data_IF_428045623389
#
_entry.id   IF_428045623389
#
_cell.length_a   1.000
_cell.length_b   1.000
_cell.length_c   1.000
_cell.angle_alpha   90.00
_cell.angle_beta   90.00
_cell.angle_gamma   90.00
#
_symmetry.space_group_name_H-M   'P 1'
#
loop_
_entity.id
_entity.type
_entity.pdbx_description
1 polymer ?
#
# COMPACT_ATOMS: atom_id res chain seq x y z
N UNK A 1 -15.12 15.94 20.28
CA UNK A 1 -13.62 16.59 20.19
C UNK A 1 -13.02 16.14 18.79
N UNK A 2 -12.83 17.23 17.94
CA UNK A 2 -12.31 16.76 16.81
C UNK A 2 -11.26 17.82 17.11
N UNK A 3 -9.88 17.51 15.70
CA UNK A 3 -9.11 18.37 15.39
C UNK A 3 -7.51 18.46 16.32
N UNK A 4 -7.29 16.41 16.08
CA UNK A 4 -5.88 16.38 16.12
C UNK A 4 -5.08 15.77 14.83
N UNK A 5 -5.79 14.81 14.81
CA UNK A 5 -5.52 14.04 13.17
C UNK A 5 -5.91 14.56 11.97
N UNK A 6 -6.71 15.43 11.86
CA UNK A 6 -6.44 16.44 10.89
C UNK A 6 -5.47 17.38 10.17
N UNK A 7 -4.87 17.40 11.50
CA UNK A 7 -3.88 18.98 11.46
C UNK A 7 -2.36 18.28 10.87
N UNK A 8 -2.09 17.11 10.82
CA UNK A 8 -1.25 16.39 10.45
C UNK A 8 -0.88 16.32 8.96
N UNK A 9 -1.79 15.72 8.31
CA UNK A 9 -2.08 15.35 6.70
C UNK A 9 -2.51 16.60 6.04
N UNK A 10 -2.79 17.57 6.49
CA UNK A 10 -2.89 19.00 6.17
C UNK A 10 -1.42 19.88 5.91
N UNK A 11 -1.01 19.61 7.03
CA UNK A 11 0.34 20.20 7.23
C UNK A 11 1.44 19.86 6.06
N UNK A 12 1.60 18.35 6.22
CA UNK A 12 2.26 17.65 5.13
C UNK A 12 1.98 18.09 3.82
N UNK A 13 0.49 18.16 3.66
CA UNK A 13 0.05 18.20 1.83
C UNK A 13 0.01 19.62 1.78
N UNK A 14 0.29 21.01 2.48
CA UNK A 14 0.81 22.06 2.70
C UNK A 14 2.04 22.45 1.66
N UNK A 15 3.31 21.26 2.31
CA UNK A 15 4.49 21.57 2.19
C UNK A 15 4.72 21.11 0.98
N UNK A 16 3.96 20.59 0.26
CA UNK A 16 3.94 19.42 -1.28
C UNK A 16 4.38 20.74 -1.89
N UNK A 17 5.14 20.69 -3.36
CA UNK A 17 5.03 21.47 -4.62
C UNK A 17 3.90 21.82 -5.16
N UNK A 18 3.42 21.77 -6.05
CA UNK A 18 2.32 21.82 -6.89
C UNK A 18 2.40 20.65 -7.57
N UNK A 19 3.50 20.06 -8.00
CA UNK A 19 3.46 19.00 -8.96
C UNK A 19 3.48 17.64 -8.11
N UNK A 20 4.29 17.86 -7.14
CA UNK A 20 3.97 16.88 -6.07
C UNK A 20 2.61 16.08 -5.15
N UNK A 21 1.70 17.53 -4.94
CA UNK A 21 0.32 17.98 -5.09
C UNK A 21 -0.87 17.45 -6.07
N UNK A 22 -0.19 17.63 -7.36
CA UNK A 22 -0.63 16.97 -8.64
C UNK A 22 -0.58 15.28 -8.35
N UNK A 23 0.57 15.38 -8.47
CA UNK A 23 0.89 13.88 -8.22
C UNK A 23 0.06 12.81 -7.04
N UNK A 24 0.20 13.07 -5.94
CA UNK A 24 -0.74 13.19 -4.78
C UNK A 24 -2.24 12.78 -5.68
N UNK A 25 -2.98 13.80 -5.47
CA UNK A 25 -4.20 13.80 -6.18
C UNK A 25 -4.25 12.64 -7.07
N UNK A 26 -3.56 12.48 -7.70
CA UNK A 26 -3.44 11.15 -9.02
C UNK A 26 -3.33 9.98 -8.15
N UNK A 27 -2.88 9.79 -7.51
CA UNK A 27 -2.71 8.50 -6.23
C UNK A 27 -3.89 8.63 -5.79
N UNK A 28 -4.48 9.53 -4.61
CA UNK A 28 -5.68 9.82 -4.31
C UNK A 28 -6.83 8.62 -5.61
N UNK A 29 -7.11 9.79 -6.82
CA UNK A 29 -8.15 9.27 -7.43
C UNK A 29 -8.18 7.80 -7.90
N UNK A 30 -6.47 7.31 -7.59
CA UNK A 30 -6.67 5.51 -8.55
C UNK A 30 -7.01 4.28 -7.08
N UNK A 31 -6.55 5.20 -5.84
CA UNK A 31 -7.17 4.50 -4.28
C UNK A 31 -8.91 4.67 -4.42
N UNK A 32 -9.35 5.75 -4.95
CA UNK A 32 -10.77 5.55 -5.64
C UNK A 32 -11.38 4.56 -6.14
N UNK A 33 -10.38 4.62 -7.68
CA UNK A 33 -11.26 3.88 -8.90
C UNK A 33 -10.61 2.36 -8.41
N UNK A 34 -9.73 1.97 -7.75
CA UNK A 34 -9.12 0.24 -7.40
C UNK A 34 -10.33 0.63 -6.20
N UNK A 35 -11.14 1.18 -5.87
CA UNK A 35 -11.63 0.31 -4.35
C UNK A 35 -13.03 -0.07 -4.95
N UNK A 36 -13.37 0.85 -6.70
CA UNK A 36 -14.77 0.57 -7.11
C UNK A 36 -14.77 -0.80 -8.01
N UNK A 37 -13.26 -1.36 -7.97
CA UNK A 37 -13.23 -2.85 -9.02
C UNK A 37 -13.59 -3.85 -8.39
N UNK A 38 -15.07 -4.37 -8.88
CA UNK A 38 -15.53 -5.80 -8.60
C UNK A 38 -14.88 -7.02 -8.87
N UNK A 39 -14.16 -6.99 -10.02
CA UNK A 39 -13.16 -8.18 -10.67
C UNK A 39 -12.10 -8.47 -9.65
N UNK A 40 -11.37 -7.64 -8.78
CA UNK A 40 -10.56 -8.16 -7.95
C UNK A 40 -11.02 -8.43 -6.53
N UNK A 41 -11.97 -7.54 -6.79
CA UNK A 41 -12.85 -8.54 -4.92
C UNK A 41 -13.76 -9.68 -5.49
N UNK A 42 -14.29 -9.88 -6.10
CA UNK A 42 -14.71 -11.46 -6.45
C UNK A 42 -13.63 -12.20 -6.31
N UNK A 43 -12.52 -12.21 -7.03
CA UNK A 43 -11.43 -12.65 -6.99
C UNK A 43 -10.81 -13.02 -5.74
N UNK A 44 -10.79 -12.11 -4.76
CA UNK A 44 -10.35 -12.36 -2.80
C UNK A 44 -11.38 -12.92 -2.57
N UNK A 45 -12.75 -12.44 -2.95
CA UNK A 45 -13.74 -13.54 -1.70
C UNK A 45 -13.61 -14.85 -2.33
N UNK A 46 -13.01 -15.05 -3.41
CA UNK A 46 -13.01 -16.69 -3.59
C UNK A 46 -11.82 -17.33 -2.88
N UNK A 47 -10.61 -16.66 -3.06
CA UNK A 47 -9.56 -16.89 -2.34
C UNK A 47 -9.90 -17.04 -0.65
N UNK A 48 -10.49 -16.04 -0.24
CA UNK A 48 -10.67 -15.93 0.97
C UNK A 48 -11.20 -16.98 1.76
N UNK A 49 -12.78 -17.75 1.14
CA UNK A 49 -13.37 -18.64 1.26
C UNK A 49 -13.11 -19.44 1.22
N UNK A 50 -11.87 -19.95 0.04
CA UNK A 50 -10.81 -21.13 0.23
C UNK A 50 -10.42 -20.82 2.16
N UNK A 51 -9.29 -20.51 2.09
CA UNK A 51 -8.55 -19.97 3.26
C UNK A 51 -9.24 -20.21 4.24
N UNK A 52 -10.81 -19.77 4.49
CA UNK A 52 -11.51 -20.31 5.71
C UNK A 52 -12.36 -21.05 5.79
N UNK A 53 -12.03 -22.01 4.69
CA UNK A 53 -12.89 -23.30 4.11
C UNK A 53 -14.10 -23.06 4.25
N UNK A 54 -14.89 -22.05 3.62
CA UNK A 54 -15.66 -21.75 3.53
C UNK A 54 -16.09 -22.40 2.06
N UNK A 55 -17.68 -22.98 2.33
CA UNK A 55 -18.33 -23.18 0.72
C UNK A 55 -18.21 -21.69 0.00
N UNK A 56 -17.80 -21.73 -1.66
CA UNK A 56 -17.89 -20.49 -2.10
C UNK A 56 -19.33 -19.27 -2.73
N UNK A 57 -20.67 -20.36 -2.01
CA UNK A 57 -21.80 -20.17 -2.22
C UNK A 57 -22.03 -19.38 -0.97
N UNK A 58 -21.59 -19.78 0.00
CA UNK A 58 -21.36 -19.22 1.54
C UNK A 58 -20.61 -18.00 1.53
N UNK A 59 -19.73 -17.40 0.37
CA UNK A 59 -18.63 -16.59 1.28
C UNK A 59 -19.37 -15.16 0.83
N UNK A 60 -20.27 -15.17 0.47
CA UNK A 60 -21.39 -14.08 1.26
C UNK A 60 -21.41 -13.43 3.26
N UNK A 61 -20.64 -14.72 3.56
CA UNK A 61 -21.21 -14.94 5.17
C UNK A 61 -19.66 -14.26 5.77
N UNK A 62 -18.68 -14.15 4.67
CA UNK A 62 -17.88 -13.01 5.18
C UNK A 62 -18.22 -11.56 5.31
N UNK A 63 -19.47 -11.45 4.68
CA UNK A 63 -19.61 -9.71 4.81
C UNK A 63 -20.41 -9.59 6.47
N UNK A 64 -19.52 -8.31 6.86
CA UNK A 64 -19.52 -7.80 8.39
C UNK A 64 -18.17 -7.59 9.02
N UNK A 65 -17.49 -8.04 9.44
CA UNK A 65 -15.92 -7.22 9.56
C UNK A 65 -14.89 -7.95 9.46
N UNK A 66 -15.53 -9.10 8.35
CA UNK A 66 -14.27 -8.69 6.98
C UNK A 66 -14.06 -7.94 6.30
N UNK A 67 -12.52 -7.42 6.70
CA UNK A 67 -12.22 -6.42 5.14
C UNK A 67 -11.27 -6.89 4.60
N UNK A 68 -11.30 -6.13 2.81
CA UNK A 68 -10.72 -6.55 2.29
C UNK A 68 -10.22 -5.32 1.66
N UNK A 69 -8.58 -5.41 1.19
CA UNK A 69 -8.11 -4.58 0.93
C UNK A 69 -7.55 -4.89 -0.52
N UNK A 70 -7.82 -3.89 -1.80
CA UNK A 70 -7.38 -4.01 -2.84
C UNK A 70 -6.60 -3.25 -2.90
N UNK A 71 -4.87 -3.65 -3.62
CA UNK A 71 -3.86 -2.86 -3.54
C UNK A 71 -3.45 -3.01 -5.29
N UNK A 72 -3.22 -1.46 -5.58
CA UNK A 72 -2.52 -0.88 -6.93
C UNK A 72 -1.73 -0.04 -6.60
N UNK A 73 -0.41 -0.67 -7.35
CA UNK A 73 0.95 -0.23 -7.45
C UNK A 73 1.36 0.12 -8.94
N UNK A 74 1.71 1.37 -8.82
CA UNK A 74 2.40 1.95 -10.38
C UNK A 74 3.95 1.60 -10.13
N UNK A 75 4.61 1.19 -10.97
CA UNK A 75 6.16 1.63 -11.13
C UNK A 75 6.15 2.60 -12.64
N UNK A 76 6.27 4.36 -11.86
CA UNK A 76 7.12 4.98 -12.88
C UNK A 76 8.51 5.24 -12.94
N UNK A 77 9.37 4.14 -12.50
CA UNK A 77 10.96 4.16 -12.41
C UNK A 77 10.94 3.59 -13.89
N UNK A 78 12.08 3.83 -14.06
CA UNK A 78 12.68 3.40 -15.59
C UNK A 78 12.93 1.81 -15.75
N UNK A 79 13.06 1.22 -14.75
CA UNK A 79 13.64 -0.17 -14.35
C UNK A 79 12.19 -1.61 -13.66
N UNK A 80 12.00 -2.60 -13.76
CA UNK A 80 11.71 -3.28 -13.32
C UNK A 80 11.78 -2.95 -11.87
N UNK A 81 11.10 -3.24 -11.47
CA UNK A 81 10.73 -3.09 -9.67
C UNK A 81 10.80 -4.95 -8.93
N UNK A 82 11.90 -5.44 -8.13
CA UNK A 82 11.55 -6.90 -7.32
C UNK A 82 11.13 -6.64 -5.84
N UNK A 83 10.30 -7.67 -6.03
CA UNK A 83 9.77 -8.02 -4.41
C UNK A 83 10.46 -9.51 -4.07
N UNK A 84 10.56 -9.49 -2.63
CA UNK A 84 10.48 -11.38 -2.43
C UNK A 84 10.35 -11.51 -1.28
N UNK A 85 9.63 -12.92 -0.87
CA UNK A 85 8.67 -12.67 0.41
C UNK A 85 9.20 -12.35 1.98
N UNK A 86 10.90 -12.57 1.54
CA UNK A 86 11.66 -12.33 2.81
C UNK A 86 11.52 -10.69 3.37
N UNK A 87 11.11 -9.99 2.71
CA UNK A 87 10.76 -8.42 2.24
C UNK A 87 9.31 -7.32 2.64
N UNK A 88 8.71 -9.04 2.60
CA UNK A 88 7.17 -8.51 2.81
C UNK A 88 7.29 -9.18 4.57
N UNK A 89 5.95 -7.96 5.50
CA UNK A 89 5.88 -8.63 6.77
C UNK A 89 4.43 -8.29 6.81
N UNK A 90 3.41 -9.76 7.53
CA UNK A 90 2.34 -9.47 7.75
C UNK A 90 1.99 -9.13 9.01
N UNK A 91 1.08 -7.95 9.63
CA UNK A 91 1.25 -7.88 11.42
C UNK A 91 -0.49 -8.21 11.37
N UNK A 92 -0.87 -8.27 10.57
CA UNK A 92 -2.51 -8.59 10.48
C UNK A 92 -3.48 -8.89 9.08
N UNK A 93 -4.06 -9.93 9.02
CA UNK A 93 -5.03 -10.36 8.22
C UNK A 93 -3.80 -11.29 7.54
N UNK A 94 -4.01 -11.65 5.91
CA UNK A 94 -3.50 -12.75 5.13
C UNK A 94 -3.60 -12.28 3.63
N UNK A 95 -2.47 -12.16 3.17
CA UNK A 95 -3.00 -12.04 1.39
C UNK A 95 -3.31 -13.21 0.60
N UNK A 96 -4.37 -12.82 -0.09
CA UNK A 96 -4.88 -13.08 -0.95
C UNK A 96 -4.84 -13.59 -2.83
N UNK A 97 -4.30 -12.64 -2.94
CA UNK A 97 -3.69 -12.16 -4.56
C UNK A 97 -2.24 -11.67 -3.94
N UNK A 98 -1.06 -12.15 -4.22
CA UNK A 98 0.22 -12.13 -3.81
C UNK A 98 1.00 -10.66 -4.17
N UNK A 99 1.72 -10.59 -4.28
CA UNK A 99 2.32 -8.74 -4.27
C UNK A 99 3.12 -9.27 -5.65
N UNK A 100 3.19 -8.47 -6.51
CA UNK A 100 4.11 -8.68 -7.98
C UNK A 100 5.47 -9.01 -7.83
N UNK A 101 5.80 -9.96 -7.29
CA UNK A 101 7.40 -10.93 -7.68
C UNK A 101 8.25 -9.56 -8.32
N UNK A 102 7.42 -9.33 -9.64
CA UNK A 102 8.37 -8.35 -10.70
C UNK A 102 7.54 -7.04 -11.39
N UNK A 103 7.91 -6.15 -10.94
CA UNK A 103 6.70 -5.33 -11.79
C UNK A 103 7.58 -4.13 -12.21
N UNK A 104 7.17 -4.26 -13.83
CA UNK A 104 7.64 -3.30 -14.88
C UNK A 104 6.75 -2.40 -14.72
N UNK A 105 7.75 -1.17 -15.58
CA UNK A 105 6.89 -0.11 -15.67
C UNK A 105 5.42 -0.18 -16.39
N UNK A 106 4.63 0.12 -15.06
CA UNK A 106 3.09 0.01 -15.28
C UNK A 106 2.71 -0.09 -13.94
N UNK A 107 1.43 -1.18 -14.21
CA UNK A 107 0.53 -1.74 -13.07
C UNK A 107 1.06 -2.62 -12.35
N UNK A 108 0.54 -3.00 -11.16
CA UNK A 108 0.74 -4.09 -10.61
C UNK A 108 -0.57 -4.50 -9.52
N UNK A 109 -1.04 -5.34 -8.76
CA UNK A 109 -2.18 -5.62 -8.25
C UNK A 109 -1.76 -7.19 -6.78
N UNK A 110 -2.12 -6.36 -6.00
CA UNK A 110 -2.31 -7.32 -4.90
C UNK A 110 -3.97 -7.37 -3.92
N UNK A 111 -3.60 -8.00 -3.30
CA UNK A 111 -5.09 -7.99 -2.23
C UNK A 111 -4.78 -8.75 -0.86
N UNK A 112 -5.55 -8.18 0.01
CA UNK A 112 -5.58 -8.82 1.67
C UNK A 112 -6.78 -8.66 1.82
N UNK A 113 -7.03 -9.82 3.34
CA UNK A 113 -7.93 -9.91 3.74
C UNK A 113 -8.01 -10.24 5.55
N UNK A 114 -8.57 -9.76 5.92
CA UNK A 114 -8.68 -10.11 7.74
C UNK A 114 -9.80 -9.55 8.41
N UNK A 115 -9.95 -10.37 9.50
CA UNK A 115 -11.46 -10.23 10.15
C UNK A 115 -10.94 -9.46 11.28
N UNK A 116 -11.49 -8.01 10.82
CA UNK A 116 -11.38 -7.17 11.91
C UNK A 116 -10.03 -5.91 11.41
N UNK A 117 -9.57 -6.24 11.07
CA UNK A 117 -8.17 -5.27 10.48
C UNK A 117 -7.05 -6.11 9.66
N UNK A 118 -6.52 -5.38 8.59
CA UNK A 118 -5.79 -5.91 7.75
C UNK A 118 -4.14 -4.93 8.28
N UNK A 119 -3.16 -5.22 8.39
CA UNK A 119 -1.65 -4.12 8.44
C UNK A 119 -0.48 -5.09 7.99
N UNK A 120 -0.29 -4.89 6.81
CA UNK A 120 1.28 -5.47 6.40
C UNK A 120 2.44 -3.81 6.03
N UNK A 121 3.56 -4.76 5.42
CA UNK A 121 4.46 -3.91 4.83
C UNK A 121 5.26 -4.73 3.77
N UNK A 122 5.70 -4.44 2.47
CA UNK A 122 6.12 -4.50 1.84
C UNK A 122 7.86 -4.18 1.31
N UNK A 123 8.71 -4.17 0.62
CA UNK A 123 9.44 -3.48 0.19
C UNK A 123 9.69 -4.46 -1.32
N UNK A 124 9.65 -2.77 -1.99
CA UNK A 124 10.34 -3.20 -3.65
C UNK A 124 11.70 -2.74 -3.82
N UNK A 125 12.81 -3.59 -4.71
CA UNK A 125 13.79 -3.62 -5.09
C UNK A 125 13.98 -2.72 -6.38
N UNK A 126 14.93 -1.92 -6.47
CA UNK A 126 15.10 -1.50 -8.28
C UNK A 126 16.49 -0.21 -8.40
N UNK A 127 16.13 0.30 -9.47
CA UNK A 127 17.06 0.98 -9.66
C UNK A 127 16.61 2.85 -9.70
N UNK A 128 17.44 3.67 -9.20
CA UNK A 128 16.77 5.16 -9.56
C UNK A 128 16.42 5.13 -11.05
N UNK A 129 15.42 6.50 -11.49
CA UNK A 129 15.72 7.13 -13.14
C UNK A 129 16.82 7.13 -13.43
N UNK A 130 18.12 7.29 -13.20
CA UNK A 130 19.30 7.44 -13.72
C UNK A 130 20.56 5.95 -13.82
N UNK A 131 19.64 5.22 -13.42
CA UNK A 131 20.45 3.41 -13.52
C UNK A 131 21.73 3.66 -12.60
N UNK A 132 22.10 4.42 -11.64
CA UNK A 132 23.50 4.51 -11.23
C UNK A 132 23.44 3.93 -10.26
N UNK A 133 22.50 3.76 -9.39
CA UNK A 133 22.15 3.29 -7.66
C UNK A 133 21.20 2.30 -7.75
N UNK A 134 21.49 1.20 -6.55
CA UNK A 134 20.35 0.52 -6.40
C UNK A 134 19.68 0.72 -5.11
N UNK A 135 17.74 1.10 -5.28
CA UNK A 135 17.13 1.62 -4.38
C UNK A 135 16.36 0.85 -4.21
N UNK A 136 15.19 1.40 -3.06
CA UNK A 136 14.18 0.95 -2.62
C UNK A 136 13.19 1.40 -1.97
N UNK A 137 11.64 0.66 -2.22
CA UNK A 137 10.44 1.60 -1.85
C UNK A 137 9.75 0.97 -0.92
N UNK A 138 9.60 1.18 0.49
CA UNK A 138 8.79 0.30 1.30
C UNK A 138 7.74 1.06 1.94
N UNK A 139 6.49 0.41 1.37
CA UNK A 139 5.30 0.94 1.77
C UNK A 139 4.61 -0.71 2.80
N UNK A 140 4.30 0.42 3.98
CA UNK A 140 3.03 0.02 5.02
C UNK A 140 1.76 0.24 5.14
N UNK A 141 0.80 -0.32 5.19
CA UNK A 141 -0.02 0.27 5.51
C UNK A 141 -1.07 -0.62 6.47
N UNK A 142 -1.99 -0.31 7.03
CA UNK A 142 -2.91 -0.33 8.05
C UNK A 142 -4.44 0.02 7.83
N UNK A 143 -5.48 -0.79 8.33
CA UNK A 143 -6.63 -0.31 7.42
C UNK A 143 -7.71 -1.48 8.76
N UNK A 144 -8.69 -0.89 9.55
CA UNK A 144 -9.57 0.28 9.41
C UNK A 144 -8.86 1.75 9.30
N UNK A 145 -7.59 1.80 10.52
CA UNK A 145 -7.61 2.91 10.94
C UNK A 145 -6.74 4.16 9.86
N UNK A 146 -6.55 3.37 8.58
CA UNK A 146 -6.55 4.44 7.50
C UNK A 146 -5.09 5.00 7.53
N UNK A 147 -3.85 4.37 8.21
CA UNK A 147 -2.87 4.38 8.46
C UNK A 147 -1.43 3.84 7.03
N UNK A 148 -0.85 5.01 6.36
CA UNK A 148 0.05 4.41 5.31
C UNK A 148 1.44 5.20 5.86
N UNK A 149 2.76 4.67 5.70
CA UNK A 149 3.67 4.64 5.84
C UNK A 149 4.33 4.28 4.62
N UNK A 150 5.42 5.73 3.82
CA UNK A 150 6.14 4.88 2.97
C UNK A 150 7.71 5.94 3.31
N UNK A 151 9.01 5.22 2.61
CA UNK A 151 9.56 5.46 2.35
C UNK A 151 10.48 4.79 1.62
N UNK A 152 12.18 5.51 0.68
CA UNK A 152 12.54 5.34 -0.09
C UNK A 152 14.00 5.54 -0.27
N UNK A 153 14.96 5.31 -0.49
CA UNK A 153 15.95 5.37 -1.00
C UNK A 153 17.10 4.40 -1.60
N UNK A 154 18.44 4.40 -0.60
CA UNK A 154 19.84 3.11 -1.61
C UNK A 154 19.12 2.10 -0.55
N UNK A 155 19.49 1.07 -1.71
CA UNK A 155 19.14 -0.22 -1.30
C UNK A 155 19.27 -0.77 -0.06
N UNK A 156 20.71 -0.47 0.66
CA UNK A 156 21.56 -0.82 1.47
C UNK A 156 20.87 -0.22 3.21
N UNK A 157 19.66 0.64 2.88
CA UNK A 157 18.87 0.89 4.16
C UNK A 157 17.73 0.09 4.85
N UNK A 158 18.23 -1.17 3.43
CA UNK A 158 17.01 -1.67 3.65
C UNK A 158 17.44 -3.80 4.27
N UNK A 159 18.84 -4.01 4.09
CA UNK A 159 19.40 -4.61 4.49
C UNK A 159 18.66 -5.58 5.94
N UNK A 160 18.32 -4.90 6.70
CA UNK A 160 18.03 -5.10 8.21
C UNK A 160 16.89 -4.00 8.65
N UNK A 161 15.97 -4.60 8.19
CA UNK A 161 14.40 -3.77 8.62
C UNK A 161 14.02 -4.43 9.95
N UNK A 162 13.80 -3.43 11.10
CA UNK A 162 13.35 -3.72 12.18
C UNK A 162 12.23 -3.71 11.72
N UNK A 163 11.45 -4.73 11.72
CA UNK A 163 9.21 -4.78 11.43
C UNK A 163 9.22 -4.02 12.61
N UNK A 164 9.02 -4.42 14.07
CA UNK A 164 8.82 -3.48 15.15
C UNK A 164 8.36 -1.77 15.14
N UNK A 165 9.87 -1.20 14.70
CA UNK A 165 9.86 0.16 14.15
C UNK A 165 8.84 0.67 12.94
N UNK A 166 8.77 0.10 12.05
CA UNK A 166 8.19 0.11 10.91
C UNK A 166 6.54 -0.02 11.20
N UNK A 167 6.32 -1.21 11.90
CA UNK A 167 4.30 -0.90 12.66
C UNK A 167 4.39 0.14 13.17
N UNK A 168 5.52 0.71 13.97
CA UNK A 168 5.28 2.47 14.98
C UNK A 168 4.86 3.22 13.94
N UNK A 169 5.84 3.65 12.71
CA UNK A 169 5.56 4.61 11.91
C UNK A 169 4.16 4.20 10.71
N UNK A 170 3.78 3.23 10.43
CA UNK A 170 2.31 2.86 10.05
C UNK A 170 1.57 3.49 11.09
N UNK A 171 1.48 3.46 12.33
CA UNK A 171 0.33 3.24 13.20
C UNK A 171 0.79 4.78 13.52
N UNK A 172 1.50 5.78 13.25
CA UNK A 172 1.72 7.24 13.38
C UNK A 172 1.07 7.59 12.15
N UNK A 173 1.15 7.07 11.13
CA UNK A 173 0.95 7.60 9.43
C UNK A 173 -0.41 8.11 9.49
N UNK A 174 -1.21 8.80 8.48
CA UNK A 174 -2.16 9.17 8.04
C UNK A 174 -2.40 8.28 6.71
N UNK A 175 -3.70 8.83 6.23
CA UNK A 175 -4.58 8.15 5.00
C UNK A 175 -3.85 8.36 3.79
N UNK A 176 -2.62 9.36 3.63
CA UNK A 176 -1.92 9.73 2.63
C UNK A 176 -0.06 9.65 3.04
N UNK A 177 0.59 8.99 2.04
CA UNK A 177 1.79 9.00 2.26
C UNK A 177 3.18 9.31 1.64
N UNK A 178 4.06 10.41 1.57
CA UNK A 178 5.19 10.54 0.56
C UNK A 178 6.14 11.11 1.07
N UNK A 179 7.32 10.54 0.21
CA UNK A 179 8.43 10.15 0.48
C UNK A 179 9.68 11.00 -0.46
N UNK A 180 10.20 11.59 -0.75
CA UNK A 180 11.27 12.04 -1.72
C UNK A 180 13.14 11.53 -1.18
N UNK A 181 14.22 11.01 -1.59
CA UNK A 181 15.17 10.75 -1.14
C UNK A 181 16.17 11.39 -2.13
N UNK A 182 16.83 12.71 -1.02
CA UNK A 182 17.41 13.72 -1.91
C UNK A 182 18.47 12.83 -2.68
N UNK A 183 19.49 11.60 -1.80
CA UNK A 183 20.65 11.46 -2.40
C UNK A 183 20.24 10.60 -3.63
N UNK A 184 19.51 9.37 -3.54
CA UNK A 184 18.96 8.64 -4.91
C UNK A 184 18.55 9.54 -5.31
N UNK A 185 17.44 10.33 -5.50
CA UNK A 185 16.36 10.70 -6.22
C UNK A 185 14.95 10.53 -6.09
N UNK A 186 14.75 9.22 -5.85
CA UNK A 186 13.86 8.41 -5.68
C UNK A 186 13.06 8.98 -4.44
N UNK A 187 11.20 8.37 -5.12
CA UNK A 187 10.45 9.01 -4.36
C UNK A 187 9.30 7.88 -4.63
N UNK A 188 8.46 8.11 -3.49
CA UNK A 188 7.03 7.12 -3.50
C UNK A 188 6.13 8.17 -2.61
N UNK A 189 4.84 7.71 -3.52
CA UNK A 189 3.15 7.99 -2.69
C UNK A 189 2.87 6.80 -2.38
N UNK A 190 1.42 6.74 -1.45
CA UNK A 190 0.68 6.40 -1.21
C UNK A 190 -0.71 6.58 -0.74
N UNK A 191 -1.59 6.19 -0.90
CA UNK A 191 -2.84 6.71 -0.55
C UNK A 191 -4.34 5.39 -0.08
N UNK A 192 -4.86 5.66 1.13
CA UNK A 192 -5.64 4.19 1.19
C UNK A 192 -6.82 5.45 1.07
N UNK A 193 -7.72 4.64 0.39
CA UNK A 193 -9.24 4.54 0.07
C UNK A 193 -10.24 3.71 1.20
N UNK A 194 -11.10 4.21 1.45
CA UNK A 194 -12.42 3.50 2.43
C UNK A 194 -13.72 3.36 1.54
N UNK A 195 -14.96 2.25 1.24
CA UNK A 195 -16.12 2.34 1.23
C UNK A 195 -16.53 1.65 2.36
N UNK A 196 -17.08 2.23 3.50
CA UNK A 196 -17.23 1.58 4.68
C UNK A 196 -18.59 0.91 4.96
N UNK A 197 -19.20 1.28 3.97
CA UNK A 197 -20.74 0.54 3.91
C UNK A 197 -20.09 -0.71 3.32
N UNK A 198 -19.22 -1.62 3.19
CA UNK A 198 -19.28 -2.86 2.31
C UNK A 198 -17.56 -3.60 2.97
N UNK A 199 -17.32 -2.73 3.74
CA UNK A 199 -16.09 -3.22 4.70
C UNK A 199 -14.71 -3.34 3.61
N UNK A 200 -14.56 -2.29 2.07
CA UNK A 200 -13.77 -2.87 1.72
C UNK A 200 -12.90 -1.36 1.28
N UNK A 201 -11.74 -1.99 1.09
CA UNK A 201 -10.43 -0.66 1.33
C UNK A 201 -9.69 -0.51 0.05
N UNK A 202 -8.83 0.01 -0.42
CA UNK A 202 -7.94 -0.18 -1.08
C UNK A 202 -6.50 1.21 -0.83
N UNK A 203 -5.87 0.47 -1.21
CA UNK A 203 -4.03 0.67 -1.14
C UNK A 203 -3.21 0.88 -2.74
N UNK A 204 -3.07 2.45 -2.65
CA UNK A 204 -2.80 2.16 -4.02
C UNK A 204 -1.25 2.66 -3.53
N UNK A 205 -0.25 2.80 -4.03
CA UNK A 205 1.12 3.13 -4.18
C UNK A 205 1.89 3.18 -5.55
N UNK A 206 2.41 4.44 -5.28
CA UNK A 206 2.85 4.76 -7.05
C UNK A 206 4.90 4.99 -7.12
N UNK A 207 5.84 4.54 -7.43
CA UNK A 207 7.18 4.65 -7.24
C UNK A 207 7.64 5.66 -8.53
N UNK A 208 8.76 6.39 -8.22
CA UNK A 208 9.37 7.21 -8.93
C UNK A 208 10.58 6.96 -8.78
#
# INVERSE_FOLDING_TARGET
MASIESETNEEIVAQLSSEQKARLDEVVKQAELSLQSEEIFIESLAVAAEKEYIDKAAAGKLLGNYIFVAGDLRNYTNGSLTSATDIQHQYAGSVLIDYPNSLDPGSGNFSMGGNGSVEAAVVYFGTNSNRDQDCAWLIGFRVPQMEVYVVCGPMTNFNSLDWGEIKIKIERGGQFGSYYDKNTGTQIYASLASDPKNGRYSVTAVFY
#
